data_IF_229444052345
#
_entry.id   IF_229444052345
#
_cell.length_a   1.000
_cell.length_b   1.000
_cell.length_c   1.000
_cell.angle_alpha   90.00
_cell.angle_beta   90.00
_cell.angle_gamma   90.00
#
_symmetry.space_group_name_H-M   'P 1'
#
loop_
_entity.id
_entity.type
_entity.pdbx_description
1 polymer ?
#
# COMPACT_ATOMS: atom_id res chain seq x y z
N UNK A 1 -39.63 -25.09 -41.41
CA UNK A 1 -38.79 -23.66 -40.97
C UNK A 1 -38.99 -23.19 -40.07
N UNK A 2 -38.70 -23.05 -38.31
CA UNK A 2 -38.67 -22.37 -37.23
C UNK A 2 -37.73 -23.33 -36.45
N UNK A 3 -36.58 -23.11 -36.83
CA UNK A 3 -35.56 -23.24 -35.57
C UNK A 3 -34.11 -22.38 -35.72
N UNK A 4 -33.84 -21.50 -34.78
CA UNK A 4 -32.32 -20.42 -34.87
C UNK A 4 -32.87 -19.28 -34.78
N UNK A 5 -33.60 -19.46 -33.07
CA UNK A 5 -33.67 -17.82 -32.64
C UNK A 5 -33.61 -18.29 -31.23
N UNK A 6 -32.52 -18.47 -30.67
CA UNK A 6 -32.35 -18.48 -29.27
C UNK A 6 -30.57 -18.97 -28.88
N UNK A 7 -29.95 -17.97 -29.73
CA UNK A 7 -28.27 -17.82 -29.38
C UNK A 7 -27.67 -16.94 -29.78
N UNK A 8 -28.01 -16.02 -29.29
CA UNK A 8 -27.51 -14.32 -28.84
C UNK A 8 -27.91 -14.25 -27.53
N UNK A 9 -27.88 -14.59 -26.69
CA UNK A 9 -28.13 -14.54 -25.07
C UNK A 9 -26.93 -15.14 -24.44
N UNK A 10 -25.93 -14.30 -23.49
CA UNK A 10 -25.14 -15.00 -22.82
C UNK A 10 -23.61 -15.01 -23.52
N UNK A 11 -22.97 -13.98 -24.57
CA UNK A 11 -21.96 -14.18 -24.86
C UNK A 11 -21.48 -12.80 -23.58
N UNK A 12 -20.74 -12.38 -22.21
CA UNK A 12 -20.04 -12.27 -22.00
C UNK A 12 -19.36 -10.74 -21.92
N UNK A 13 -20.45 -10.02 -20.94
CA UNK A 13 -19.94 -8.90 -20.04
C UNK A 13 -19.67 -9.30 -19.08
N UNK A 14 -18.75 -9.84 -18.18
CA UNK A 14 -18.36 -10.10 -16.81
C UNK A 14 -17.19 -8.98 -16.93
N UNK A 15 -18.03 -7.17 -16.64
CA UNK A 15 -16.81 -6.29 -16.40
C UNK A 15 -16.08 -6.17 -15.20
N UNK A 16 -14.52 -7.36 -15.02
CA UNK A 16 -13.71 -6.98 -14.17
C UNK A 16 -13.33 -5.77 -14.17
N UNK A 17 -13.94 -5.06 -12.56
CA UNK A 17 -13.60 -3.82 -12.27
C UNK A 17 -12.37 -4.14 -12.31
N UNK A 18 -11.28 -3.90 -12.88
CA UNK A 18 -9.90 -3.17 -12.51
C UNK A 18 -9.96 -2.19 -12.03
N UNK A 19 -9.48 -2.07 -10.83
CA UNK A 19 -9.25 -1.01 -9.97
C UNK A 19 -8.05 -0.49 -10.52
N UNK A 20 -8.39 0.71 -11.19
CA UNK A 20 -7.66 1.24 -12.28
C UNK A 20 -7.29 2.23 -10.36
N UNK A 21 -6.20 1.70 -10.32
CA UNK A 21 -4.93 2.26 -9.26
C UNK A 21 -4.55 3.52 -9.65
N UNK A 22 -4.97 5.26 -9.37
CA UNK A 22 -3.91 6.41 -9.72
C UNK A 22 -2.58 6.90 -10.18
N UNK A 23 -1.69 5.81 -10.72
CA UNK A 23 -0.81 5.84 -11.19
C UNK A 23 0.00 7.08 -11.08
N UNK A 24 -0.26 8.18 -10.89
CA UNK A 24 -0.06 9.52 -10.60
C UNK A 24 1.00 9.91 -9.70
N UNK A 25 0.50 9.28 -8.22
CA UNK A 25 1.00 9.39 -7.27
C UNK A 25 1.38 7.94 -7.01
N UNK A 26 1.12 7.10 -7.36
CA UNK A 26 1.84 5.80 -6.71
C UNK A 26 3.04 5.41 -7.73
N UNK A 27 4.04 4.91 -7.11
CA UNK A 27 5.23 4.21 -7.81
C UNK A 27 5.76 3.01 -7.27
N UNK A 28 6.43 2.15 -8.04
CA UNK A 28 6.60 0.99 -7.69
C UNK A 28 7.17 0.95 -6.56
N UNK A 29 7.21 0.03 -5.51
CA UNK A 29 7.99 -0.19 -4.45
C UNK A 29 9.54 -0.34 -4.75
N UNK A 30 10.87 0.22 -4.34
CA UNK A 30 12.11 0.19 -3.81
C UNK A 30 12.53 -1.02 -2.66
N UNK A 31 13.73 -0.73 -2.45
CA UNK A 31 14.24 -1.55 -1.20
C UNK A 31 13.98 -0.78 -0.12
N UNK A 32 14.37 0.47 -0.25
CA UNK A 32 14.19 1.25 1.34
C UNK A 32 12.73 1.39 0.90
N UNK A 33 11.71 0.95 0.56
CA UNK A 33 10.56 0.91 1.08
C UNK A 33 10.11 -0.27 1.84
N UNK A 34 10.88 -1.61 1.40
CA UNK A 34 11.10 -2.92 2.13
C UNK A 34 11.23 -2.60 3.57
N UNK A 35 12.35 -2.14 3.24
CA UNK A 35 13.11 -1.51 4.52
C UNK A 35 12.39 -0.50 5.44
N UNK A 36 11.44 0.16 5.06
CA UNK A 36 10.66 0.65 5.41
C UNK A 36 9.65 -0.10 6.70
N UNK A 37 9.01 -0.77 5.59
CA UNK A 37 8.20 -2.11 6.27
C UNK A 37 8.87 -2.68 7.25
N UNK A 38 9.72 -3.39 6.89
CA UNK A 38 10.35 -4.39 7.99
C UNK A 38 10.71 -3.79 9.26
N UNK A 39 11.08 -2.07 8.84
CA UNK A 39 11.61 -1.34 10.03
C UNK A 39 10.26 -1.27 11.16
N UNK A 40 9.65 -1.13 10.85
CA UNK A 40 8.41 -0.64 10.99
C UNK A 40 7.69 -1.41 12.31
N UNK A 41 7.24 -0.56 13.00
CA UNK A 41 5.97 -1.32 14.76
C UNK A 41 4.72 -1.28 14.67
N UNK A 42 3.96 -2.17 14.44
CA UNK A 42 2.52 -1.77 14.72
C UNK A 42 2.19 -0.94 16.40
N UNK A 43 0.92 -0.42 16.07
CA UNK A 43 0.73 0.22 17.11
C UNK A 43 -0.53 -0.81 17.95
N UNK A 44 -1.14 -1.77 17.32
CA UNK A 44 -2.36 -2.68 17.82
C UNK A 44 -1.52 -4.04 17.79
N UNK A 45 0.34 -4.35 17.82
CA UNK A 45 0.90 -4.89 18.52
C UNK A 45 1.54 -6.01 17.54
N UNK A 46 2.38 -6.77 17.98
CA UNK A 46 3.41 -7.98 16.55
C UNK A 46 2.41 -8.45 15.53
N UNK A 47 1.10 -9.03 15.84
CA UNK A 47 0.63 -10.07 14.86
C UNK A 47 0.13 -9.42 13.88
N UNK A 48 0.39 -7.86 13.74
CA UNK A 48 -0.09 -7.25 12.31
C UNK A 48 1.22 -6.64 11.71
N UNK A 49 2.56 -6.73 12.21
CA UNK A 49 4.08 -6.66 11.83
C UNK A 49 4.00 -8.21 10.92
N UNK A 50 3.70 -9.77 11.75
CA UNK A 50 3.87 -10.83 11.55
C UNK A 50 2.65 -10.86 10.08
N UNK A 51 1.98 -10.57 10.32
CA UNK A 51 0.58 -10.79 8.72
C UNK A 51 1.02 -10.21 7.54
N UNK A 52 2.01 -8.66 8.03
CA UNK A 52 2.55 -8.04 6.34
C UNK A 52 3.28 -9.16 5.84
N UNK A 53 4.38 -9.42 7.09
CA UNK A 53 5.65 -9.90 6.60
C UNK A 53 5.36 -11.34 6.22
N UNK A 54 4.77 -12.47 6.36
CA UNK A 54 3.83 -13.54 5.80
C UNK A 54 3.24 -13.65 4.78
N UNK A 55 2.34 -12.81 4.73
CA UNK A 55 1.08 -12.90 3.51
C UNK A 55 1.00 -11.45 2.75
N UNK A 56 1.50 -10.51 3.05
CA UNK A 56 1.57 -9.33 2.32
C UNK A 56 3.09 -9.79 1.43
N UNK A 57 4.06 -9.29 2.45
CA UNK A 57 5.39 -9.28 1.19
C UNK A 57 5.87 -11.09 1.04
N UNK A 58 5.64 -12.13 1.94
CA UNK A 58 6.42 -13.50 0.89
C UNK A 58 5.41 -14.04 -0.30
N UNK A 59 4.48 -13.03 0.16
CA UNK A 59 3.11 -13.49 -1.42
C UNK A 59 3.16 -12.23 -2.20
N UNK A 60 4.41 -11.11 -2.13
CA UNK A 60 3.71 -10.16 -3.50
C UNK A 60 3.79 -10.63 -4.97
N UNK A 61 2.67 -9.63 -5.72
CA UNK A 61 2.41 -9.95 -6.98
C UNK A 61 3.40 -8.34 -7.63
N UNK A 62 2.46 -7.29 -6.52
CA UNK A 62 3.04 -6.20 -6.96
C UNK A 62 2.97 -5.46 -5.62
N UNK A 63 3.93 -4.34 -5.50
CA UNK A 63 3.85 -3.71 -4.75
C UNK A 63 3.86 -2.27 -5.22
N UNK A 64 3.37 -1.26 -4.54
CA UNK A 64 3.42 0.35 -5.16
C UNK A 64 3.13 1.01 -3.68
N UNK A 65 3.63 2.17 -3.98
CA UNK A 65 3.59 3.18 -2.44
C UNK A 65 3.41 4.46 -3.20
N UNK A 66 2.65 5.38 -2.36
CA UNK A 66 2.47 6.87 -2.53
C UNK A 66 3.16 7.00 -0.94
N UNK A 67 4.34 8.32 -1.84
CA UNK A 67 5.08 9.07 -0.58
C UNK A 67 4.72 10.23 -0.49
N UNK A 68 4.62 10.83 0.51
CA UNK A 68 4.52 12.93 0.78
C UNK A 68 6.07 12.95 0.11
N UNK A 69 5.61 13.99 -0.79
CA UNK A 69 6.69 14.72 -1.68
C UNK A 69 7.04 16.24 -0.50
N UNK A 70 6.38 16.35 0.09
CA UNK A 70 6.75 17.60 0.97
C UNK A 70 8.41 17.76 2.05
N UNK A 71 9.18 16.72 1.73
CA UNK A 71 10.32 16.10 1.40
C UNK A 71 11.33 17.57 0.82
N UNK A 72 10.52 17.56 -0.22
CA UNK A 72 11.28 18.80 -1.37
C UNK A 72 11.27 20.42 -0.70
N UNK A 73 10.45 20.48 0.52
CA UNK A 73 10.72 21.92 0.91
C UNK A 73 10.39 21.60 2.50
N UNK A 74 11.66 20.81 2.89
CA UNK A 74 11.66 20.96 4.39
C UNK A 74 11.54 22.54 4.89
N UNK A 75 10.80 22.78 5.80
CA UNK A 75 11.56 24.33 6.45
C UNK A 75 12.67 24.12 7.06
N UNK A 76 13.40 25.02 7.40
CA UNK A 76 14.86 25.11 7.96
C UNK A 76 14.69 24.93 9.59
N UNK A 77 13.36 25.24 10.00
CA UNK A 77 12.96 25.96 11.64
C UNK A 77 13.24 24.52 12.48
N UNK A 78 13.53 24.51 13.17
CA UNK A 78 14.14 23.38 14.60
C UNK A 78 12.75 23.62 15.37
N UNK A 79 12.67 21.70 15.64
CA UNK A 79 11.68 21.45 16.62
C UNK A 79 10.34 20.99 15.58
N UNK A 80 10.00 21.55 14.56
CA UNK A 80 9.06 21.28 13.95
C UNK A 80 8.74 19.54 13.06
N UNK A 81 7.64 18.83 13.43
CA UNK A 81 7.65 17.66 13.22
C UNK A 81 7.16 17.92 11.80
N UNK A 82 8.04 17.07 10.96
CA UNK A 82 7.84 16.94 9.61
C UNK A 82 7.60 15.57 9.20
N UNK A 83 5.81 15.56 8.86
CA UNK A 83 4.92 14.48 8.56
C UNK A 83 5.84 13.94 7.22
N UNK A 84 6.02 12.28 7.56
CA UNK A 84 6.57 11.65 6.59
C UNK A 84 5.60 10.31 6.73
N UNK A 85 4.53 10.34 5.77
CA UNK A 85 3.27 9.37 5.51
C UNK A 85 3.46 8.45 4.36
N UNK A 86 3.71 7.54 4.75
CA UNK A 86 3.71 6.66 2.98
C UNK A 86 2.90 5.25 3.35
N UNK A 87 2.31 5.64 2.47
CA UNK A 87 1.02 4.59 1.92
C UNK A 87 1.14 3.55 1.05
N UNK A 88 1.48 2.21 1.53
CA UNK A 88 1.90 0.91 0.14
C UNK A 88 0.42 -0.01 0.21
N UNK A 89 -0.03 -0.20 -1.03
CA UNK A 89 -0.43 -0.63 -1.71
C UNK A 89 -0.11 -2.06 -2.12
N UNK A 90 -0.02 -3.63 -1.42
CA UNK A 90 0.83 -4.55 -1.66
C UNK A 90 -0.38 -5.53 -2.21
N UNK A 91 -0.41 -5.87 -3.58
CA UNK A 91 -1.46 -7.19 -4.52
C UNK A 91 -0.59 -8.67 -4.13
N UNK A 92 -1.53 -9.29 -3.50
CA UNK A 92 -0.15 -10.58 -3.11
C UNK A 92 -0.92 -11.54 -4.99
N UNK A 93 -0.09 -12.88 -4.92
CA UNK A 93 -0.80 -13.76 -6.15
C UNK A 93 -1.73 -14.17 -5.68
N UNK A 94 -2.37 -14.18 -4.93
CA UNK A 94 -3.82 -14.47 -4.36
C UNK A 94 -5.05 -13.49 -5.14
N UNK A 95 -4.16 -12.56 -5.67
CA UNK A 95 -5.08 -11.20 -5.49
C UNK A 95 -5.53 -10.63 -4.36
N UNK A 96 -5.09 -10.83 -3.16
CA UNK A 96 -5.58 -10.31 -1.74
C UNK A 96 -4.83 -9.01 -2.20
N UNK A 97 -5.37 -7.54 -1.75
CA UNK A 97 -5.19 -6.37 -1.39
C UNK A 97 -4.78 -5.71 -0.26
N UNK A 98 -3.56 -5.31 0.13
CA UNK A 98 -3.17 -4.79 1.40
C UNK A 98 -2.96 -3.49 1.24
N UNK A 99 -3.42 -2.69 2.13
CA UNK A 99 -2.84 -1.08 1.99
C UNK A 99 -2.78 -0.93 3.71
N UNK A 100 -1.13 -0.60 3.32
CA UNK A 100 -0.70 -0.01 4.92
C UNK A 100 0.01 0.99 4.63
N UNK A 101 -0.58 1.98 5.98
CA UNK A 101 0.16 2.88 6.12
C UNK A 101 1.22 3.27 7.49
N UNK A 102 2.25 3.56 6.95
CA UNK A 102 3.21 4.02 8.04
C UNK A 102 3.81 5.34 8.15
N UNK A 103 3.50 5.82 9.41
CA UNK A 103 4.28 6.67 9.97
C UNK A 103 6.09 7.01 9.94
N UNK A 104 6.24 7.59 9.00
CA UNK A 104 8.38 7.70 9.56
C UNK A 104 8.69 8.99 9.63
N UNK A 105 7.46 10.06 10.45
CA UNK A 105 7.70 11.28 10.82
C UNK A 105 9.48 11.32 11.36
N UNK A 106 9.86 12.66 11.58
CA UNK A 106 10.97 13.12 12.47
C UNK A 106 10.67 14.72 12.90
N UNK A 107 11.86 15.57 13.54
CA UNK A 107 11.65 16.74 14.25
C UNK A 107 12.69 17.14 13.30
N UNK A 108 12.76 18.46 12.65
CA UNK A 108 13.36 19.21 12.06
C UNK A 108 14.59 19.56 13.21
N UNK A 109 15.82 19.82 12.78
CA UNK A 109 17.08 20.06 13.33
C UNK A 109 17.48 19.34 14.28
N UNK A 110 16.83 18.34 14.44
CA UNK A 110 17.22 16.83 15.66
C UNK A 110 17.04 15.62 14.71
N UNK A 111 18.07 15.14 15.00
CA UNK A 111 18.56 13.51 14.21
C UNK A 111 17.78 12.22 14.81
N UNK A 112 16.38 12.80 15.79
CA UNK A 112 15.23 11.95 16.43
C UNK A 112 14.77 10.98 15.00
N UNK A 113 15.37 10.06 15.23
CA UNK A 113 14.65 9.19 13.62
C UNK A 113 13.53 8.88 14.72
N UNK A 114 12.31 9.03 14.32
CA UNK A 114 11.04 8.28 15.05
C UNK A 114 11.42 6.48 14.97
N UNK A 115 11.25 5.95 15.62
CA UNK A 115 10.70 4.66 14.91
C UNK A 115 9.21 4.45 13.92
N UNK A 116 9.42 4.23 12.66
CA UNK A 116 8.24 4.13 12.02
C UNK A 116 7.68 3.37 12.48
N UNK A 117 6.49 3.79 12.24
CA UNK A 117 4.53 2.96 13.14
C UNK A 117 4.01 2.84 12.29
N UNK A 118 3.22 1.50 12.21
CA UNK A 118 2.20 0.99 11.14
C UNK A 118 1.02 1.92 11.73
N UNK A 119 0.18 2.80 10.69
CA UNK A 119 -0.79 3.17 11.35
C UNK A 119 -2.10 2.94 10.93
N UNK A 120 -2.18 1.52 10.42
CA UNK A 120 -3.41 1.27 9.71
C UNK A 120 -3.01 -0.20 9.23
N UNK A 121 -3.72 -0.94 8.55
CA UNK A 121 -3.63 -2.11 7.76
C UNK A 121 -4.96 -2.49 7.51
N UNK A 122 -5.21 -2.42 6.07
CA UNK A 122 -6.67 -2.42 5.46
C UNK A 122 -6.62 -4.00 4.62
N UNK A 123 -7.07 -4.95 4.68
CA UNK A 123 -7.29 -6.40 3.73
C UNK A 123 -8.44 -6.02 2.75
N UNK A 124 -8.25 -6.38 1.59
CA UNK A 124 -9.18 -6.42 1.12
C UNK A 124 -8.94 -8.07 -0.27
N UNK A 125 -10.39 -8.81 0.08
CA UNK A 125 -10.08 -10.19 -1.02
C UNK A 125 -10.92 -9.78 -1.89
N UNK A 126 -9.85 -9.86 -2.80
CA UNK A 126 -10.63 -10.57 -4.49
C UNK A 126 -11.18 -12.36 -4.25
N UNK A 127 -12.93 -11.95 -4.02
CA UNK A 127 -13.29 -12.97 -4.72
C UNK A 127 -13.84 -13.40 -5.94
#
# INVERSE_FOLDING_TARGET
MKLLIALFSILTFLSSHAERWDTTQYRPCRSADYDLLQASLSKDGPLIKELIETEALAHEALCLVKKNEVQLLRPTVCGIMIPNISEFKIRTQAQALFTIVVDASYQSCVRMRVIPTIESLQYQSSK
#
